data_IF_361738492100
#
_entry.id   IF_361738492100
#
_cell.length_a   1.000
_cell.length_b   1.000
_cell.length_c   1.000
_cell.angle_alpha   90.00
_cell.angle_beta   90.00
_cell.angle_gamma   90.00
#
_symmetry.space_group_name_H-M   'P 1'
#
loop_
_entity.id
_entity.type
_entity.pdbx_description
1 polymer ?
#
# COMPACT_ATOMS: atom_id res chain seq x y z
N UNK A 1 -10.16 -3.13 16.88
CA UNK A 1 -11.02 -4.15 15.82
C UNK A 1 -12.47 -4.25 15.63
N UNK A 2 -12.62 -3.63 14.31
CA UNK A 2 -13.99 -3.66 13.98
C UNK A 2 -14.52 -5.68 13.88
N UNK A 3 -15.34 -5.84 14.29
CA UNK A 3 -16.55 -7.13 14.31
C UNK A 3 -16.75 -7.52 12.79
N UNK A 4 -17.55 -8.23 12.57
CA UNK A 4 -17.68 -8.77 11.25
C UNK A 4 -19.12 -7.76 10.68
N UNK A 5 -20.13 -7.46 11.48
CA UNK A 5 -21.19 -6.87 11.09
C UNK A 5 -20.50 -5.24 11.08
N UNK A 6 -19.46 -4.62 11.55
CA UNK A 6 -19.01 -3.58 11.64
C UNK A 6 -18.63 -3.52 9.95
N UNK A 7 -17.07 -4.46 9.60
CA UNK A 7 -16.87 -4.70 8.36
C UNK A 7 -17.79 -4.89 7.06
N UNK A 8 -18.49 -5.09 7.51
CA UNK A 8 -20.50 -5.75 6.05
C UNK A 8 -20.43 -4.64 6.03
N UNK A 9 -20.67 -3.25 7.13
CA UNK A 9 -21.02 -2.14 7.32
C UNK A 9 -20.11 -1.47 5.96
N UNK A 10 -18.99 -1.32 6.66
CA UNK A 10 -17.72 -0.86 6.02
C UNK A 10 -17.61 -0.59 4.27
N UNK A 11 -17.49 -2.20 3.90
CA UNK A 11 -17.37 -2.65 2.69
C UNK A 11 -18.70 -2.36 1.91
N UNK A 12 -19.71 -2.07 2.40
CA UNK A 12 -21.51 -1.65 1.61
C UNK A 12 -21.09 -0.33 1.56
N UNK A 13 -20.71 0.78 2.25
CA UNK A 13 -20.08 1.82 2.27
C UNK A 13 -19.36 2.22 1.04
N UNK A 14 -18.46 1.82 1.25
CA UNK A 14 -17.22 2.05 0.03
C UNK A 14 -17.70 1.48 -1.16
N UNK A 15 -18.33 0.38 -1.51
CA UNK A 15 -18.90 0.05 -2.61
C UNK A 15 -20.20 0.65 -3.04
N UNK A 16 -20.96 1.37 -2.32
CA UNK A 16 -21.93 2.52 -2.85
C UNK A 16 -21.49 3.74 -3.56
N UNK A 17 -19.51 4.16 -3.08
CA UNK A 17 -18.90 4.98 -4.36
C UNK A 17 -19.06 4.18 -5.91
N UNK A 18 -18.84 2.77 -6.08
CA UNK A 18 -18.71 2.42 -7.69
C UNK A 18 -17.30 2.16 -7.36
N UNK A 19 -16.39 2.20 -6.60
CA UNK A 19 -15.62 1.53 -6.46
C UNK A 19 -15.19 -0.16 -6.85
N UNK A 20 -14.51 -0.61 -7.33
CA UNK A 20 -14.32 -2.07 -8.12
C UNK A 20 -13.84 -3.16 -7.41
N UNK A 21 -12.01 -2.07 -6.45
CA UNK A 21 -10.97 -2.83 -5.74
C UNK A 21 -10.81 -1.64 -4.69
N UNK A 22 -10.82 -3.22 -3.32
CA UNK A 22 -10.12 -2.36 -1.88
C UNK A 22 -9.16 -2.77 -1.75
N UNK A 23 -8.48 -2.16 -0.72
CA UNK A 23 -6.92 -2.29 -0.06
C UNK A 23 -7.40 -2.27 1.33
N UNK A 24 -7.60 -3.64 1.84
CA UNK A 24 -7.47 -3.60 3.50
C UNK A 24 -6.22 -3.45 4.24
N UNK A 25 -6.20 -2.78 4.82
CA UNK A 25 -4.80 -2.36 5.86
C UNK A 25 -5.29 -3.06 7.25
N UNK A 26 -3.89 -3.30 8.02
CA UNK A 26 -4.32 -3.34 9.40
C UNK A 26 -2.83 -3.34 9.98
N UNK A 27 -2.86 -2.62 10.97
CA UNK A 27 -1.75 -2.41 11.75
C UNK A 27 -0.70 -3.84 12.13
N UNK A 28 0.76 -3.89 12.48
CA UNK A 28 1.56 -4.81 12.10
C UNK A 28 1.86 -5.54 13.82
N UNK A 29 0.30 -5.82 14.29
CA UNK A 29 0.03 -6.87 15.16
C UNK A 29 -0.50 -8.35 15.02
N UNK A 30 -0.21 -9.40 14.93
CA UNK A 30 -0.38 -10.79 14.54
C UNK A 30 -1.55 -10.92 15.47
N UNK A 31 -1.53 -10.67 17.03
CA UNK A 31 -2.32 -11.37 17.68
C UNK A 31 -3.45 -10.61 17.97
N UNK A 32 -3.70 -9.00 17.16
CA UNK A 32 -4.53 -8.44 17.39
C UNK A 32 -5.46 -8.61 15.59
N UNK A 33 -4.94 -8.65 14.86
CA UNK A 33 -5.45 -8.88 13.51
C UNK A 33 -4.59 -10.24 12.87
N UNK A 34 -5.13 -11.40 13.65
CA UNK A 34 -4.87 -12.96 13.08
C UNK A 34 -5.13 -12.93 11.30
N UNK A 35 -4.60 -14.05 10.95
CA UNK A 35 -4.66 -14.46 9.79
C UNK A 35 -5.89 -14.75 9.64
N UNK A 36 -6.89 -15.37 10.41
CA UNK A 36 -8.23 -15.95 10.56
C UNK A 36 -8.63 -14.32 10.38
N UNK A 37 -9.17 -13.23 10.94
CA UNK A 37 -9.27 -11.88 10.99
C UNK A 37 -9.09 -11.54 9.64
N UNK A 38 -8.39 -11.64 8.61
CA UNK A 38 -7.63 -10.75 7.70
C UNK A 38 -8.84 -11.58 6.64
N UNK A 39 -8.97 -12.96 6.86
CA UNK A 39 -9.52 -13.36 6.04
C UNK A 39 -11.16 -13.66 6.10
N UNK A 40 -11.30 -13.27 7.12
CA UNK A 40 -12.87 -12.99 7.47
C UNK A 40 -13.24 -11.59 6.54
N UNK A 41 -12.39 -11.10 6.99
CA UNK A 41 -12.62 -9.12 5.79
C UNK A 41 -12.60 -9.48 4.60
N UNK A 42 -11.62 -10.23 4.33
CA UNK A 42 -11.23 -10.85 3.20
C UNK A 42 -12.82 -11.24 2.14
N UNK A 43 -13.32 -12.61 2.67
CA UNK A 43 -14.43 -13.30 2.42
C UNK A 43 -16.27 -12.07 2.27
N UNK A 44 -15.52 -11.49 3.40
CA UNK A 44 -16.64 -10.60 3.34
C UNK A 44 -16.99 -9.51 1.84
N UNK A 45 -15.51 -8.43 2.26
CA UNK A 45 -15.49 -7.84 0.97
C UNK A 45 -15.58 -8.20 -0.16
N UNK A 46 -15.00 -9.88 -0.13
CA UNK A 46 -15.56 -10.08 -1.90
C UNK A 46 -16.92 -10.49 -2.21
N UNK A 47 -18.07 -9.61 -1.07
CA UNK A 47 -19.40 -9.98 -1.86
C UNK A 47 -19.36 -8.55 -2.33
N UNK A 48 -18.82 -7.46 -2.69
CA UNK A 48 -18.81 -6.18 -2.57
C UNK A 48 -18.02 -5.53 -3.99
N UNK A 49 -16.46 -6.29 -3.98
CA UNK A 49 -15.37 -5.97 -4.79
C UNK A 49 -15.51 -6.67 -5.63
N UNK A 50 -14.22 -6.50 -6.30
CA UNK A 50 -14.02 -7.87 -8.15
C UNK A 50 -12.48 -7.99 -7.16
N UNK A 51 -12.07 -6.41 -7.08
CA UNK A 51 -10.31 -7.05 -6.28
C UNK A 51 -10.24 -6.70 -4.92
N UNK A 52 -9.14 -7.10 -4.64
CA UNK A 52 -9.40 -7.41 -3.06
C UNK A 52 -7.59 -7.14 -3.08
N UNK A 53 -6.90 -6.07 -2.26
CA UNK A 53 -5.69 -6.20 -2.11
C UNK A 53 -5.20 -6.45 -0.78
N UNK A 54 -4.39 -6.56 0.32
CA UNK A 54 -3.83 -6.35 1.60
C UNK A 54 -2.61 -5.76 1.49
N UNK A 55 -2.70 -4.58 2.65
CA UNK A 55 -1.29 -3.90 2.66
C UNK A 55 -1.36 -4.43 5.07
N UNK A 56 -0.24 -5.92 4.62
CA UNK A 56 -0.49 -6.07 6.22
C UNK A 56 1.02 -6.74 6.58
N UNK A 57 1.34 -6.94 7.51
CA UNK A 57 3.12 -7.27 8.02
C UNK A 57 2.84 -8.93 7.31
N UNK A 58 4.08 -8.92 6.89
CA UNK A 58 4.81 -10.25 6.36
C UNK A 58 4.64 -11.22 7.25
N UNK A 59 3.91 -12.28 6.21
CA UNK A 59 3.62 -13.37 6.79
C UNK A 59 4.02 -15.08 5.77
N UNK A 60 4.05 -16.26 6.44
CA UNK A 60 4.23 -17.24 5.41
C UNK A 60 3.63 -17.73 4.30
N UNK A 61 4.20 -18.42 3.50
CA UNK A 61 3.34 -18.64 2.37
C UNK A 61 1.94 -19.35 2.68
N UNK A 62 1.97 -20.20 3.47
CA UNK A 62 0.95 -21.20 3.68
C UNK A 62 -0.33 -19.81 4.30
N UNK A 63 -0.09 -18.88 5.05
CA UNK A 63 -1.03 -17.63 5.18
C UNK A 63 -1.42 -16.73 4.22
N UNK A 64 -0.47 -16.68 3.33
CA UNK A 64 -1.19 -16.13 1.93
C UNK A 64 -1.75 -16.71 1.37
N UNK A 65 -1.75 -18.05 0.85
CA UNK A 65 -2.26 -19.43 0.97
C UNK A 65 -3.72 -19.18 0.91
N UNK A 66 -4.00 -18.94 2.54
CA UNK A 66 -5.29 -19.43 3.15
C UNK A 66 -6.10 -17.41 2.80
N UNK A 67 -5.39 -16.46 2.46
CA UNK A 67 -5.92 -15.46 2.53
C UNK A 67 -6.32 -15.30 1.53
N UNK A 68 -5.51 -16.28 0.36
CA UNK A 68 -5.87 -16.07 -1.13
C UNK A 68 -7.24 -16.75 -1.41
N UNK A 69 -7.24 -17.80 -0.80
CA UNK A 69 -8.53 -19.01 -0.88
C UNK A 69 -9.55 -18.27 -0.05
N UNK A 70 -9.30 -17.07 0.95
CA UNK A 70 -10.83 -16.16 1.66
C UNK A 70 -10.54 -15.16 0.55
N UNK A 71 -10.47 -15.01 -1.06
CA UNK A 71 -10.73 -13.89 -1.97
C UNK A 71 -9.40 -12.90 -2.11
N UNK A 72 -8.23 -13.13 -1.44
CA UNK A 72 -7.33 -11.88 -1.50
C UNK A 72 -6.22 -11.92 -2.78
N UNK A 73 -6.21 -10.91 -3.42
CA UNK A 73 -5.86 -10.73 -5.52
C UNK A 73 -4.38 -10.89 -5.17
N UNK A 74 -4.07 -9.68 -4.15
CA UNK A 74 -2.86 -8.92 -3.77
C UNK A 74 -2.25 -8.69 -2.88
N UNK A 75 -0.82 -8.63 -2.26
CA UNK A 75 -0.61 -7.98 -1.55
C UNK A 75 0.83 -6.87 -1.34
N UNK A 76 0.44 -6.11 -0.80
CA UNK A 76 1.62 -4.83 -0.45
C UNK A 76 2.41 -5.04 0.81
N UNK A 77 3.36 -4.68 0.56
CA UNK A 77 4.15 -4.71 1.62
C UNK A 77 5.80 -3.78 1.63
N UNK A 78 5.69 -2.50 1.94
CA UNK A 78 6.66 -1.38 2.13
C UNK A 78 7.90 -2.34 3.08
N UNK A 79 9.00 -2.21 2.29
CA UNK A 79 10.71 -2.32 2.97
C UNK A 79 10.95 -1.33 3.47
N UNK A 80 10.34 -0.11 3.69
CA UNK A 80 10.66 0.89 4.15
C UNK A 80 12.23 1.80 3.86
N UNK A 81 13.17 0.82 3.97
CA UNK A 81 14.15 1.36 3.30
C UNK A 81 15.19 -0.04 3.21
N UNK A 82 15.67 -0.24 2.16
CA UNK A 82 16.88 -1.04 1.58
C UNK A 82 18.44 -1.49 2.22
N UNK A 83 18.61 -0.42 3.05
CA UNK A 83 19.46 -0.26 3.80
C UNK A 83 18.95 -0.60 4.93
N UNK A 84 19.88 -2.25 5.58
CA UNK A 84 19.80 -3.33 6.16
C UNK A 84 20.43 -2.31 7.76
N UNK A 85 21.23 -1.73 7.90
CA UNK A 85 21.78 -0.84 8.99
C UNK A 85 21.24 -0.14 9.38
N UNK A 86 20.52 0.74 8.63
CA UNK A 86 19.78 2.01 8.63
C UNK A 86 18.18 1.26 9.35
N UNK A 87 18.00 0.07 8.63
CA UNK A 87 16.56 -0.61 8.98
C UNK A 87 16.34 -1.11 10.45
N UNK A 88 17.63 -1.73 10.68
CA UNK A 88 17.73 -1.50 12.59
C UNK A 88 17.78 -0.63 13.40
N UNK A 89 18.14 0.09 12.74
CA UNK A 89 17.93 1.54 13.64
C UNK A 89 16.40 2.28 14.11
N UNK A 90 16.04 1.55 12.74
CA UNK A 90 14.33 2.09 12.62
C UNK A 90 13.26 1.48 12.91
N UNK A 91 13.71 -0.43 12.97
CA UNK A 91 12.49 -1.28 13.88
C UNK A 91 13.53 -2.01 14.83
N UNK A 92 13.16 -1.28 16.03
CA UNK A 92 13.42 -1.67 17.04
C UNK A 92 13.01 -3.08 17.89
N UNK A 93 11.81 -3.46 17.74
CA UNK A 93 10.91 -4.40 18.45
C UNK A 93 10.29 -5.34 17.40
N UNK A 94 9.38 -6.65 17.24
CA UNK A 94 8.43 -6.92 16.59
C UNK A 94 8.63 -8.08 15.21
N UNK A 95 8.03 -8.53 14.70
CA UNK A 95 8.65 -9.21 13.69
C UNK A 95 8.94 -8.47 12.45
N UNK A 96 8.88 -6.94 12.40
CA UNK A 96 9.44 -5.99 11.46
C UNK A 96 10.78 -5.90 11.62
N UNK A 97 11.39 -6.06 12.71
CA UNK A 97 12.26 -5.74 12.84
C UNK A 97 13.86 -7.04 12.02
N UNK A 98 12.78 -8.13 11.90
CA UNK A 98 13.43 -8.82 10.80
C UNK A 98 13.82 -8.77 9.63
N UNK A 99 14.88 -8.10 9.23
CA UNK A 99 14.59 -7.58 7.50
C UNK A 99 14.80 -8.51 6.66
N UNK A 100 15.34 -9.85 6.68
CA UNK A 100 14.92 -10.39 5.40
C UNK A 100 14.07 -11.23 5.58
N UNK A 101 13.30 -11.39 6.52
CA UNK A 101 11.92 -11.67 6.56
C UNK A 101 10.92 -10.63 5.78
N UNK A 102 11.36 -9.42 6.23
CA UNK A 102 10.45 -8.36 5.04
C UNK A 102 10.89 -8.25 4.16
N UNK A 103 12.02 -8.40 3.52
CA UNK A 103 12.04 -8.56 2.11
C UNK A 103 11.64 -9.10 1.21
N UNK A 104 11.55 -10.33 1.78
CA UNK A 104 10.97 -11.76 1.04
C UNK A 104 10.00 -12.11 1.35
N UNK A 105 9.08 -10.72 1.59
CA UNK A 105 7.28 -11.16 1.99
C UNK A 105 6.94 -11.10 0.36
N UNK A 106 7.12 -10.69 -0.54
CA UNK A 106 6.74 -10.79 -1.74
C UNK A 106 6.76 -11.97 -2.46
N UNK A 107 7.51 -12.54 -2.51
CA UNK A 107 8.28 -13.84 -2.92
C UNK A 107 7.09 -14.95 -2.23
N UNK A 108 6.59 -14.61 -1.06
CA UNK A 108 5.64 -15.73 -0.02
C UNK A 108 4.38 -15.37 -0.41
N UNK A 109 4.71 -14.48 -0.82
CA UNK A 109 2.87 -13.74 -1.41
C UNK A 109 2.41 -14.54 -2.60
N UNK A 110 3.36 -14.49 -3.89
CA UNK A 110 3.20 -15.35 -5.46
C UNK A 110 3.52 -16.77 -4.60
N UNK A 111 4.31 -17.17 -3.77
CA UNK A 111 4.42 -18.82 -3.41
C UNK A 111 3.05 -18.85 -3.27
N UNK A 112 2.34 -18.56 -2.16
CA UNK A 112 0.89 -18.53 -1.27
C UNK A 112 -0.32 -18.70 -2.60
N UNK A 113 0.00 -18.00 -3.62
CA UNK A 113 -0.88 -17.76 -4.94
C UNK A 113 -1.48 -16.76 -5.32
N UNK A 114 -1.16 -15.37 -4.47
CA UNK A 114 -1.49 -14.03 -4.91
C UNK A 114 -0.82 -13.97 -6.47
N UNK A 115 -2.06 -13.02 -7.34
CA UNK A 115 -1.98 -12.62 -8.44
C UNK A 115 -0.86 -11.83 -9.02
N UNK A 116 -1.26 -11.09 -7.44
CA UNK A 116 -0.11 -9.69 -7.62
C UNK A 116 0.88 -9.26 -6.08
N UNK A 117 1.63 -8.36 -6.33
CA UNK A 117 2.54 -7.85 -5.50
C UNK A 117 2.96 -6.75 -5.38
N UNK A 118 2.87 -5.73 -4.39
CA UNK A 118 3.34 -4.07 -4.37
C UNK A 118 4.58 -4.09 -3.71
N UNK A 119 5.30 -2.91 -4.09
CA UNK A 119 6.48 -2.72 -3.91
C UNK A 119 6.78 -1.13 -3.60
N UNK A 120 6.94 -1.03 -2.28
CA UNK A 120 7.98 0.38 -2.30
C UNK A 120 8.78 0.37 -0.78
N UNK A 121 9.47 1.63 -1.22
CA UNK A 121 10.32 1.95 0.40
C UNK A 121 9.60 3.54 0.90
N UNK A 122 10.38 3.71 1.85
CA UNK A 122 9.73 5.11 2.48
C UNK A 122 10.31 5.92 2.02
N UNK A 123 10.29 6.71 1.00
CA UNK A 123 11.63 7.23 0.54
C UNK A 123 11.68 8.80 1.24
N UNK A 124 12.95 9.13 1.95
CA UNK A 124 13.51 9.72 2.69
C UNK A 124 13.65 9.33 3.77
N UNK A 125 13.70 7.84 4.30
CA UNK A 125 14.68 7.18 5.98
C UNK A 125 15.96 7.00 5.25
N UNK A 126 16.41 6.85 3.85
CA UNK A 126 17.72 6.82 3.71
C UNK A 126 18.03 7.43 2.63
N UNK A 127 19.53 7.74 2.02
CA UNK A 127 19.07 7.93 0.21
C UNK A 127 18.02 7.31 -0.33
N UNK A 128 17.31 8.31 -1.13
CA UNK A 128 16.19 7.90 -1.76
C UNK A 128 16.23 7.14 -3.10
N UNK A 129 17.87 7.56 -3.51
CA UNK A 129 17.91 6.91 -4.99
C UNK A 129 18.33 5.98 -4.60
N UNK A 130 19.19 5.06 -3.76
CA UNK A 130 19.56 4.02 -3.62
C UNK A 130 17.84 2.72 -2.94
N UNK A 131 17.09 3.92 -2.24
CA UNK A 131 15.94 2.90 -2.13
C UNK A 131 15.08 2.73 -3.04
N UNK A 132 15.07 3.79 -3.79
CA UNK A 132 14.52 3.89 -5.34
C UNK A 132 14.98 3.02 -6.24
N UNK A 133 16.30 2.58 -6.78
CA UNK A 133 16.41 1.83 -7.54
C UNK A 133 16.56 0.13 -7.00
N UNK A 134 16.95 0.20 -5.23
CA UNK A 134 16.45 -1.28 -5.15
C UNK A 134 15.60 -1.81 -4.86
N UNK A 135 13.85 -1.13 -5.02
CA UNK A 135 12.65 -1.18 -4.85
C UNK A 135 12.78 -1.71 -6.70
N UNK A 136 13.22 -0.87 -7.41
CA UNK A 136 12.76 -1.18 -8.62
C UNK A 136 13.73 -2.27 -8.96
N UNK A 137 14.94 -2.92 -8.56
CA UNK A 137 15.51 -4.12 -8.58
C UNK A 137 15.14 -5.01 -8.24
N UNK A 138 14.35 -4.87 -6.92
CA UNK A 138 13.75 -6.00 -6.76
C UNK A 138 12.51 -6.84 -7.23
N UNK A 139 11.73 -5.49 -7.50
CA UNK A 139 10.71 -5.90 -8.86
C UNK A 139 10.67 -6.46 -9.99
N UNK A 140 11.91 -6.10 -10.55
CA UNK A 140 12.24 -6.37 -11.97
C UNK A 140 12.98 -8.38 -11.64
N UNK A 141 13.45 -8.37 -10.43
CA UNK A 141 14.32 -9.89 -10.39
C UNK A 141 13.26 -10.81 -9.90
N UNK A 142 11.57 -10.43 -9.05
CA UNK A 142 10.99 -11.07 -8.61
C UNK A 142 9.91 -11.68 -9.67
N UNK A 143 10.00 -10.06 -10.89
CA UNK A 143 9.25 -10.94 -12.01
C UNK A 143 9.81 -11.77 -12.98
N UNK A 144 11.32 -11.93 -12.77
CA UNK A 144 12.14 -12.56 -13.38
C UNK A 144 11.70 -14.06 -13.23
N UNK A 145 11.86 -14.16 -12.34
CA UNK A 145 11.46 -15.75 -11.30
C UNK A 145 10.04 -15.93 -11.94
N UNK A 146 9.38 -15.00 -11.28
CA UNK A 146 7.61 -15.50 -11.62
C UNK A 146 7.33 -14.30 -12.54
N UNK A 147 6.74 -14.59 -13.53
CA UNK A 147 6.94 -13.96 -14.68
C UNK A 147 5.30 -13.75 -15.35
N UNK A 148 4.14 -14.64 -14.06
CA UNK A 148 2.94 -14.23 -14.37
C UNK A 148 2.45 -13.28 -13.07
N UNK A 149 3.63 -13.31 -12.38
CA UNK A 149 3.15 -12.02 -11.24
C UNK A 149 2.76 -10.58 -11.64
N UNK A 150 1.94 -10.50 -11.28
CA UNK A 150 1.09 -9.07 -11.49
C UNK A 150 2.44 -8.01 -10.80
N UNK A 151 2.70 -6.88 -10.78
CA UNK A 151 4.05 -6.01 -9.93
C UNK A 151 3.46 -4.43 -10.25
N UNK A 152 3.08 -4.67 -8.93
CA UNK A 152 2.75 -2.85 -8.39
C UNK A 152 4.17 -1.67 -7.95
N UNK A 153 3.82 -1.12 -8.11
CA UNK A 153 5.02 0.38 -7.12
C UNK A 153 3.80 1.20 -6.24
N UNK A 154 4.24 1.65 -5.33
CA UNK A 154 4.02 2.88 -5.11
C UNK A 154 5.12 3.63 -4.53
N UNK A 155 5.17 5.10 -3.72
CA UNK A 155 5.99 5.46 -4.05
C UNK A 155 5.70 6.92 -2.90
N UNK A 156 5.43 6.34 -1.85
CA UNK A 156 5.25 6.76 -0.67
C UNK A 156 6.64 8.10 0.31
N UNK A 157 6.52 9.02 0.38
CA UNK A 157 7.42 9.92 0.80
C UNK A 157 7.30 10.23 2.49
N UNK A 158 8.32 10.24 2.68
CA UNK A 158 8.46 10.87 4.13
C UNK A 158 7.66 12.29 4.45
N UNK A 159 6.76 12.02 5.31
CA UNK A 159 6.08 13.91 5.92
C UNK A 159 6.36 14.17 6.98
N UNK A 160 6.43 14.95 7.39
CA UNK A 160 6.25 15.42 8.89
C UNK A 160 5.30 14.68 9.80
N UNK A 161 5.84 13.77 10.87
CA UNK A 161 4.87 13.33 11.54
C UNK A 161 4.86 14.30 13.25
N UNK A 162 3.46 14.22 13.49
CA UNK A 162 2.65 15.27 14.57
C UNK A 162 3.54 14.08 15.61
N UNK A 163 4.35 15.55 16.29
CA UNK A 163 5.49 15.01 17.69
C UNK A 163 6.87 14.16 17.08
N UNK A 164 7.04 14.41 15.73
CA UNK A 164 8.34 13.94 15.79
C UNK A 164 9.25 15.01 14.74
N UNK A 165 9.80 16.10 15.47
CA UNK A 165 10.28 17.03 15.01
C UNK A 165 12.18 16.83 14.28
N UNK A 166 12.13 15.73 14.63
CA UNK A 166 13.83 14.80 14.32
C UNK A 166 13.54 14.52 12.68
N UNK A 167 12.79 14.14 12.52
CA UNK A 167 12.33 14.02 11.00
C UNK A 167 12.27 15.06 10.11
N UNK A 168 13.05 15.28 9.46
CA UNK A 168 13.32 16.03 8.17
C UNK A 168 13.12 15.58 6.94
N UNK A 169 12.06 15.85 6.24
CA UNK A 169 11.56 15.50 4.63
C UNK A 169 11.90 15.75 3.74
N UNK A 170 13.24 16.61 3.85
CA UNK A 170 13.79 17.80 3.10
C UNK A 170 13.80 17.04 1.94
N UNK A 171 14.58 15.83 1.70
CA UNK A 171 15.09 15.19 0.29
C UNK A 171 14.93 14.79 -0.88
N UNK A 172 12.95 14.81 -0.33
CA UNK A 172 12.12 13.94 -1.25
C UNK A 172 10.96 15.10 -1.64
N UNK A 173 11.27 16.09 -2.37
CA UNK A 173 9.88 16.84 -2.84
C UNK A 173 9.50 16.61 -4.26
N UNK A 174 8.83 16.83 -5.02
CA UNK A 174 7.69 16.40 -6.24
C UNK A 174 8.79 16.52 -7.17
N UNK A 175 9.85 17.09 -7.82
CA UNK A 175 10.49 16.64 -8.73
C UNK A 175 11.58 15.24 -8.54
N UNK A 176 11.99 14.93 -7.20
CA UNK A 176 11.97 13.67 -7.42
C UNK A 176 11.32 12.60 -6.73
N UNK A 177 10.29 12.71 -6.73
CA UNK A 177 9.38 12.02 -7.05
C UNK A 177 8.76 11.86 -8.36
N UNK A 178 8.50 12.23 -8.89
CA UNK A 178 8.42 12.57 -10.30
C UNK A 178 9.09 11.78 -11.02
N UNK A 179 10.61 12.27 -10.88
CA UNK A 179 11.53 11.58 -11.53
C UNK A 179 11.67 10.20 -11.19
N UNK A 180 11.69 9.68 -9.87
CA UNK A 180 11.84 8.03 -9.52
C UNK A 180 10.22 7.49 -10.22
N UNK A 181 9.45 8.08 -9.90
CA UNK A 181 7.44 7.74 -10.98
C UNK A 181 8.13 7.50 -12.83
N UNK A 182 8.49 8.15 -13.38
CA UNK A 182 9.13 7.91 -14.95
C UNK A 182 10.08 6.87 -14.81
N UNK A 183 11.07 6.95 -13.63
CA UNK A 183 12.01 5.67 -13.74
C UNK A 183 11.76 4.77 -13.84
N UNK A 184 10.69 4.65 -12.95
CA UNK A 184 9.64 2.80 -12.90
C UNK A 184 8.90 3.04 -14.27
N UNK A 185 8.26 3.73 -14.71
CA UNK A 185 7.50 3.77 -16.08
C UNK A 185 8.84 3.23 -17.48
N UNK A 186 9.67 3.87 -16.97
CA UNK A 186 10.31 3.14 -17.98
C UNK A 186 11.43 2.13 -18.04
N UNK A 187 11.45 1.71 -16.84
CA UNK A 187 12.20 0.62 -16.27
C UNK A 187 11.64 -1.03 -16.56
N UNK A 188 10.08 -0.22 -15.72
CA UNK A 188 9.08 -1.56 -15.66
C UNK A 188 7.71 -1.34 -16.29
N UNK A 189 7.59 -0.72 -17.92
CA UNK A 189 6.55 -0.82 -18.81
C UNK A 189 5.04 -0.93 -18.12
N UNK A 190 5.19 -2.45 -18.23
CA UNK A 190 3.79 -3.26 -17.78
C UNK A 190 3.46 -2.83 -16.35
N UNK A 191 4.50 -2.67 -15.52
CA UNK A 191 4.01 -2.49 -14.34
C UNK A 191 2.71 -1.46 -13.85
N UNK A 192 2.31 -1.55 -12.56
CA UNK A 192 0.90 -0.25 -11.79
C UNK A 192 1.68 0.55 -11.24
N UNK A 193 1.97 1.49 -10.64
CA UNK A 193 2.23 2.65 -10.20
C UNK A 193 0.99 3.19 -9.59
N UNK A 194 0.54 3.19 -8.30
CA UNK A 194 -0.51 4.24 -7.57
C UNK A 194 0.64 4.97 -7.02
N UNK A 195 -0.52 6.03 -7.21
CA UNK A 195 -0.74 7.47 -6.38
C UNK A 195 -1.44 7.55 -5.30
N UNK A 196 -0.87 7.83 -3.82
CA UNK A 196 -2.19 8.03 -2.49
C UNK A 196 -2.38 9.37 -2.73
N UNK A 197 -3.24 9.93 -1.74
CA UNK A 197 -3.59 10.65 -0.94
C UNK A 197 -3.09 11.35 -0.73
N UNK A 198 -1.63 11.05 -0.07
CA UNK A 198 -0.51 11.80 0.70
C UNK A 198 0.03 12.82 -0.05
N UNK A 199 -0.15 12.74 -1.68
CA UNK A 199 0.14 13.67 -2.40
C UNK A 199 -1.02 14.61 -2.39
N UNK A 200 -0.55 15.85 -2.86
CA UNK A 200 -1.87 17.07 -3.23
C UNK A 200 -2.11 16.82 -5.13
N UNK A 201 -3.26 17.24 -4.78
CA UNK A 201 -4.32 17.50 -6.16
C UNK A 201 -3.56 17.83 -7.35
N UNK A 202 -2.71 19.24 -7.47
CA UNK A 202 -2.36 19.37 -8.33
C UNK A 202 -0.95 18.46 -9.03
N UNK A 203 -0.54 17.47 -8.34
CA UNK A 203 0.67 16.77 -8.48
C UNK A 203 0.01 15.51 -8.93
N UNK A 204 -1.22 14.62 -8.29
CA UNK A 204 -2.13 14.18 -8.65
C UNK A 204 -2.84 14.01 -9.79
N UNK A 205 -2.84 15.27 -10.10
CA UNK A 205 -3.91 15.41 -11.34
C UNK A 205 -2.79 14.99 -12.94
N UNK A 206 -1.50 15.66 -12.84
CA UNK A 206 -0.59 15.48 -13.72
C UNK A 206 0.13 14.56 -13.82
N UNK A 207 0.74 13.31 -12.73
CA UNK A 207 1.33 12.13 -12.71
C UNK A 207 0.41 11.33 -13.39
N UNK A 208 -1.10 11.48 -13.14
CA UNK A 208 -1.46 10.05 -13.65
C UNK A 208 -1.91 10.20 -15.54
N UNK A 209 -1.52 11.66 -15.83
CA UNK A 209 -1.57 11.64 -17.84
C UNK A 209 -0.11 11.23 -17.86
N UNK A 210 0.99 10.82 -16.79
CA UNK A 210 2.13 10.81 -17.26
C UNK A 210 3.00 9.10 -17.41
N UNK A 211 2.84 8.63 -15.65
CA UNK A 211 3.13 7.89 -15.43
C UNK A 211 2.34 7.09 -14.93
N UNK A 212 1.42 7.45 -14.12
CA UNK A 212 0.42 6.46 -12.86
C UNK A 212 -0.33 5.83 -13.66
N UNK A 213 -0.79 4.41 -13.30
CA UNK A 213 -1.61 3.81 -13.63
C UNK A 213 -3.22 3.65 -12.50
N UNK A 214 -2.60 3.78 -12.02
CA UNK A 214 -3.96 3.77 -10.51
C UNK A 214 -3.73 5.40 -9.31
N UNK A 215 -5.04 5.08 -9.11
CA UNK A 215 -4.77 6.87 -8.35
C UNK A 215 -5.60 6.57 -6.90
N UNK A 216 -5.78 6.70 -5.82
CA UNK A 216 -6.17 6.16 -4.66
C UNK A 216 -7.50 7.61 -4.76
N UNK A 217 -8.76 7.08 -4.41
CA UNK A 217 -9.85 8.20 -4.20
C UNK A 217 -10.82 8.16 -2.86
N UNK A 218 -11.51 9.13 -1.74
CA UNK A 218 -12.83 8.63 -0.67
C UNK A 218 -12.09 7.98 0.52
N UNK A 219 -10.27 7.99 0.31
CA UNK A 219 -9.19 7.47 1.73
C UNK A 219 -10.09 8.27 2.64
N UNK A 220 -10.22 6.96 4.01
CA UNK A 220 -10.51 7.23 5.05
C UNK A 220 -9.66 6.50 6.03
N UNK A 221 -8.45 7.12 6.71
CA UNK A 221 -7.37 5.92 7.13
C UNK A 221 -8.03 6.05 8.89
N UNK A 222 -9.31 6.64 9.54
CA UNK A 222 -9.51 5.83 10.71
C UNK A 222 -10.19 4.56 10.25
N UNK A 223 -10.33 3.85 12.11
CA UNK A 223 -10.90 2.22 11.88
C UNK A 223 -12.71 2.82 11.74
N UNK A 224 -12.86 1.92 10.96
CA UNK A 224 -14.86 1.98 10.16
C UNK A 224 -15.00 3.36 9.86
N UNK A 225 -14.09 4.39 9.31
CA UNK A 225 -14.46 5.68 8.88
C UNK A 225 -15.17 5.79 7.90
N UNK A 226 -15.59 5.62 7.28
CA UNK A 226 -16.57 4.82 6.10
C UNK A 226 -18.32 4.70 6.35
N UNK A 227 -17.88 4.22 7.81
CA UNK A 227 -19.29 4.04 7.84
C UNK A 227 -19.90 5.14 9.31
N UNK A 228 -18.94 5.37 10.00
CA UNK A 228 -19.28 6.27 11.07
C UNK A 228 -18.95 7.79 11.13
N UNK A 229 -19.90 8.51 11.53
CA UNK A 229 -19.55 9.78 12.05
C UNK A 229 -18.62 10.04 12.90
N UNK A 230 -18.18 9.29 13.82
CA UNK A 230 -16.92 9.60 14.92
C UNK A 230 -15.83 8.84 14.31
N UNK A 231 -14.78 9.53 14.22
CA UNK A 231 -13.24 9.01 14.01
C UNK A 231 -12.87 8.29 15.19
N UNK A 232 -12.44 6.79 15.40
CA UNK A 232 -12.11 6.49 16.39
C UNK A 232 -10.39 5.82 15.55
N UNK A 233 -9.43 6.53 16.69
CA UNK A 233 -8.10 6.97 16.08
C UNK A 233 -6.81 7.80 15.79
N UNK A 234 -5.95 7.48 16.13
CA UNK A 234 -5.27 8.37 14.89
C UNK A 234 -5.01 8.36 13.83
N UNK A 235 -5.05 9.55 13.12
CA UNK A 235 -4.43 9.37 11.50
C UNK A 235 -3.17 8.72 11.20
N UNK A 236 -2.87 7.89 10.36
CA UNK A 236 -1.55 7.24 10.04
C UNK A 236 -1.06 7.98 9.49
N UNK A 237 -1.44 8.92 8.65
CA UNK A 237 -0.76 10.23 7.67
C UNK A 237 -1.65 11.02 7.59
N UNK A 238 -1.18 12.06 7.04
CA UNK A 238 -1.91 13.36 6.43
C UNK A 238 -2.25 13.02 5.13
N UNK A 239 -3.39 12.82 4.89
CA UNK A 239 -4.65 13.10 3.72
C UNK A 239 -4.35 14.35 2.88
N UNK A 240 -3.59 14.88 2.09
CA UNK A 240 -3.28 15.91 0.83
C UNK A 240 -4.64 16.02 0.36
N UNK A 241 -4.83 14.93 -0.31
CA UNK A 241 -6.10 15.29 -1.26
C UNK A 241 -7.48 14.12 -0.45
N UNK A 242 -8.02 15.32 0.02
CA UNK A 242 -9.35 14.52 0.28
C UNK A 242 -10.66 14.96 -1.01
N UNK A 243 -10.58 14.35 -1.95
CA UNK A 243 -11.56 14.47 -2.92
C UNK A 243 -12.07 13.31 -2.72
N UNK A 244 -13.51 13.28 -3.06
CA UNK A 244 -14.69 11.98 -3.19
C UNK A 244 -14.00 11.19 -4.22
N UNK A 245 -14.88 10.54 -4.67
CA UNK A 245 -14.30 9.16 -5.51
C UNK A 245 -14.89 9.97 -7.14
N UNK A 246 -16.14 10.71 -6.93
CA UNK A 246 -16.74 11.41 -8.09
C UNK A 246 -15.90 12.13 -8.82
N UNK A 247 -15.30 13.12 -7.46
CA UNK A 247 -14.40 14.31 -7.61
C UNK A 247 -13.44 14.01 -8.80
N UNK A 248 -12.86 12.74 -8.44
CA UNK A 248 -11.48 11.65 -8.77
C UNK A 248 -12.27 11.30 -10.46
N UNK A 249 -13.26 10.64 -10.54
CA UNK A 249 -13.73 9.94 -11.66
C UNK A 249 -13.87 11.56 -12.77
N UNK A 250 -14.58 12.81 -12.24
CA UNK A 250 -14.77 13.88 -13.23
C UNK A 250 -12.98 13.96 -13.56
N UNK A 251 -12.07 14.44 -12.61
CA UNK A 251 -10.69 14.93 -12.75
C UNK A 251 -10.47 13.61 -14.00
N UNK A 252 -10.25 12.67 -13.99
CA UNK A 252 -9.93 11.53 -15.27
C UNK A 252 -10.51 12.10 -16.60
N UNK A 253 -12.01 12.27 -16.48
CA UNK A 253 -12.90 11.53 -17.67
C UNK A 253 -12.33 13.45 -18.21
N UNK A 254 -12.04 14.61 -17.79
CA UNK A 254 -11.82 15.58 -18.54
C UNK A 254 -10.46 15.91 -19.27
#
# INVERSE_FOLDING_TARGET
QLNAEEIEKEMQAIAETGLEEVLILTGESPNKSSVEYIGEACKIAKKYFKLIGLEVYPMDSKDYAYLHECGADFVTVFQETYNSDKYKTLHLGGRKRIFPYRLNAQERAIMGGMRGVGFAALLGLDDFRKDALATGMHAYLLQKKYPHAEIAFSCPRLRPIINNDKINPKDVHEPQLLQIICAYRIFMPFASITISTRECERFRDNIIQIAATKISAGVNVGIGGHSQEEEKGDEQFEISDGRSVDEIYQMIED
#
